data_IF_726501173611
#
_entry.id   IF_726501173611
#
_cell.length_a   1.000
_cell.length_b   1.000
_cell.length_c   1.000
_cell.angle_alpha   90.00
_cell.angle_beta   90.00
_cell.angle_gamma   90.00
#
_symmetry.space_group_name_H-M   'P 1'
#
loop_
_entity.id
_entity.type
_entity.pdbx_description
1 polymer ?
#
# COMPACT_ATOMS: atom_id res chain seq x y z
N UNK A 1 3.42 15.33 29.16
CA UNK A 1 4.87 14.83 28.24
C UNK A 1 3.90 13.92 27.06
N UNK A 2 3.47 15.12 26.02
CA UNK A 2 2.85 14.51 24.49
C UNK A 2 3.53 13.71 24.06
N UNK A 3 3.49 12.51 24.20
CA UNK A 3 3.74 11.40 22.77
C UNK A 3 2.82 11.64 21.86
N UNK A 4 3.18 11.72 20.26
CA UNK A 4 2.37 12.05 18.85
C UNK A 4 1.27 10.98 18.62
N UNK A 5 0.21 12.22 19.05
CA UNK A 5 -0.98 11.62 18.50
C UNK A 5 -0.99 11.21 17.09
N UNK A 6 -0.40 10.53 16.27
CA UNK A 6 -1.41 10.63 15.04
C UNK A 6 -2.65 9.21 15.23
N UNK A 7 -3.60 9.77 15.05
CA UNK A 7 -4.41 8.85 14.87
C UNK A 7 -4.34 8.53 13.21
N UNK A 8 -3.83 7.12 13.52
CA UNK A 8 -3.70 6.02 12.45
C UNK A 8 -5.40 5.65 12.14
N UNK A 9 -6.80 6.20 11.49
CA UNK A 9 -7.77 5.50 11.18
C UNK A 9 -7.16 4.71 10.28
N UNK A 10 -7.73 3.30 10.67
CA UNK A 10 -7.71 2.18 9.90
C UNK A 10 -9.24 1.90 8.90
N UNK A 11 -8.99 2.55 7.57
CA UNK A 11 -9.96 2.35 7.04
C UNK A 11 -9.52 1.25 5.28
N UNK A 12 -9.58 0.00 6.16
CA UNK A 12 -9.02 -0.93 5.45
C UNK A 12 -10.13 -1.69 4.51
N UNK A 13 -10.07 -1.47 3.14
CA UNK A 13 -11.15 -1.90 2.10
C UNK A 13 -10.41 -2.94 1.59
N UNK A 14 -10.91 -4.39 1.76
CA UNK A 14 -10.48 -5.61 1.21
C UNK A 14 -11.16 -5.24 -0.32
N UNK A 15 -10.30 -5.63 -1.14
CA UNK A 15 -11.08 -5.29 -2.86
C UNK A 15 -10.52 -7.45 -3.53
N UNK A 16 -11.32 -8.10 -2.94
CA UNK A 16 -10.92 -9.27 -3.40
C UNK A 16 -11.16 -9.24 -5.00
N UNK A 17 -9.57 -9.61 -5.77
CA UNK A 17 -9.44 -9.18 -7.18
C UNK A 17 -8.46 -10.74 -7.46
N UNK A 18 -8.49 -11.35 -8.75
CA UNK A 18 -7.52 -12.26 -9.43
C UNK A 18 -6.21 -12.36 -9.02
N UNK A 19 -4.95 -13.08 -8.90
CA UNK A 19 -3.78 -12.71 -8.59
C UNK A 19 -3.38 -12.53 -9.85
N UNK A 20 -2.19 -11.69 -9.92
CA UNK A 20 -1.41 -10.77 -10.97
C UNK A 20 -2.84 -9.35 -11.62
N UNK A 21 -3.48 -9.33 -10.98
CA UNK A 21 -4.18 -7.68 -11.03
C UNK A 21 -3.65 -6.89 -11.10
N UNK A 22 -3.64 -5.86 -12.06
CA UNK A 22 -2.70 -4.63 -11.33
C UNK A 22 -3.77 -4.12 -10.14
N UNK A 23 -2.64 -3.63 -9.48
CA UNK A 23 -3.02 -2.67 -8.02
C UNK A 23 -2.43 -1.20 -8.81
N UNK A 24 -3.23 0.01 -8.34
CA UNK A 24 -2.86 1.09 -9.06
C UNK A 24 -3.14 1.96 -7.89
N UNK A 25 -2.15 2.89 -7.80
CA UNK A 25 -2.23 4.47 -7.27
C UNK A 25 -3.65 4.84 -6.64
N UNK A 26 -3.89 5.32 -5.90
CA UNK A 26 -5.15 6.10 -5.64
C UNK A 26 -5.28 7.33 -6.04
N UNK A 27 -4.17 8.16 -5.32
CA UNK A 27 -3.34 9.27 -5.32
C UNK A 27 -2.22 9.54 -5.24
N UNK A 28 -1.64 10.77 -5.97
CA UNK A 28 -0.30 11.23 -6.04
C UNK A 28 0.23 11.26 -4.72
N UNK A 29 1.31 10.45 -4.53
CA UNK A 29 2.06 10.41 -3.39
C UNK A 29 3.75 9.65 -3.14
N UNK A 30 4.00 9.48 -2.38
CA UNK A 30 5.14 9.09 -1.79
C UNK A 30 4.98 7.49 -1.45
N UNK A 31 5.84 6.51 -2.02
CA UNK A 31 5.51 5.62 -1.40
C UNK A 31 6.53 5.54 0.03
N UNK A 32 6.15 5.26 1.14
CA UNK A 32 6.92 5.35 2.62
C UNK A 32 7.13 3.69 2.80
N UNK A 33 6.44 2.65 2.43
CA UNK A 33 6.41 1.48 3.10
C UNK A 33 6.76 0.25 1.15
N UNK A 34 7.72 -0.42 0.79
CA UNK A 34 7.77 -0.99 -0.27
C UNK A 34 8.35 -2.46 0.26
N UNK A 35 7.82 -3.78 0.31
CA UNK A 35 9.02 -4.60 1.60
C UNK A 35 7.64 -5.89 1.40
N UNK A 36 8.30 -7.13 0.98
CA UNK A 36 7.99 -8.52 1.82
C UNK A 36 8.42 -9.11 2.75
N UNK A 37 7.20 -8.74 3.86
CA UNK A 37 7.28 -9.71 4.64
C UNK A 37 6.25 -10.87 5.56
N UNK A 38 6.89 -11.11 6.03
CA UNK A 38 6.40 -12.91 6.08
C UNK A 38 4.58 -13.17 7.12
N UNK A 39 4.52 -12.57 7.29
CA UNK A 39 3.11 -12.09 8.48
C UNK A 39 2.07 -11.06 7.46
N UNK A 40 2.67 -9.97 6.32
CA UNK A 40 1.29 -9.78 5.78
C UNK A 40 1.68 -9.98 3.96
N UNK A 41 2.41 -10.68 3.83
CA UNK A 41 3.21 -10.42 2.33
C UNK A 41 3.88 -9.43 1.78
N UNK A 42 3.78 -9.07 0.70
CA UNK A 42 3.99 -8.19 0.12
C UNK A 42 2.97 -6.84 0.41
N UNK A 43 3.89 -5.73 0.82
CA UNK A 43 3.10 -4.67 1.42
C UNK A 43 3.59 -3.29 0.77
N UNK A 44 2.97 -2.05 0.21
CA UNK A 44 3.21 -1.15 -0.27
C UNK A 44 2.52 -0.16 0.72
N UNK A 45 2.99 1.01 1.01
CA UNK A 45 2.32 2.27 1.88
C UNK A 45 2.59 3.35 1.14
N UNK A 46 1.51 4.43 0.47
CA UNK A 46 1.74 5.53 0.08
C UNK A 46 1.37 6.60 1.16
N UNK A 47 1.83 7.44 1.16
CA UNK A 47 1.75 8.63 1.77
C UNK A 47 1.13 9.95 0.54
N UNK A 48 0.12 10.70 1.06
CA UNK A 48 -0.53 11.51 0.07
C UNK A 48 -1.12 12.79 1.02
N UNK A 49 -0.84 13.88 0.08
CA UNK A 49 -0.96 15.07 0.75
C UNK A 49 -2.37 15.65 0.15
N UNK A 50 -3.52 15.81 1.26
CA UNK A 50 -4.69 16.32 1.10
C UNK A 50 -4.97 17.83 1.80
N UNK A 51 -4.24 18.85 0.98
CA UNK A 51 -3.93 20.04 1.53
C UNK A 51 -3.06 20.34 2.67
N UNK A 52 -3.73 20.17 4.03
CA UNK A 52 -2.88 20.30 5.17
C UNK A 52 -2.64 19.25 5.61
N UNK A 53 -3.98 17.87 5.53
CA UNK A 53 -3.99 16.63 6.09
C UNK A 53 -2.55 15.57 5.00
N UNK A 54 -2.44 14.81 5.95
CA UNK A 54 -1.54 13.66 5.32
C UNK A 54 -2.47 12.38 5.64
N UNK A 55 -2.74 11.67 4.46
CA UNK A 55 -3.38 10.25 4.39
C UNK A 55 -2.76 9.69 4.07
N UNK A 56 -2.70 8.57 4.59
CA UNK A 56 -1.64 6.95 3.86
C UNK A 56 -2.72 5.69 3.32
N UNK A 57 -2.27 5.37 2.57
CA UNK A 57 -2.85 4.47 1.92
C UNK A 57 -2.28 2.68 1.65
N UNK A 58 -2.58 1.81 2.33
CA UNK A 58 -1.77 0.77 2.44
C UNK A 58 -2.13 -0.34 1.56
N UNK A 59 -1.72 -1.15 0.62
CA UNK A 59 -1.61 -2.32 -0.17
C UNK A 59 -0.76 -3.47 0.38
N UNK A 60 -1.69 -4.53 0.58
CA UNK A 60 -0.79 -5.80 1.19
C UNK A 60 -1.14 -7.28 0.01
N UNK A 61 -0.77 -7.99 0.76
CA UNK A 61 -1.07 -9.34 0.37
C UNK A 61 -0.72 -9.75 -1.12
N UNK A 62 0.57 -8.88 -1.52
CA UNK A 62 1.11 -8.90 -3.24
C UNK A 62 1.92 -9.95 -2.78
N UNK A 63 2.75 -10.80 -4.23
CA UNK A 63 4.02 -11.84 -4.02
C UNK A 63 4.69 -10.64 -3.80
N UNK A 64 6.19 -11.12 -3.89
CA UNK A 64 7.66 -10.60 -3.49
C UNK A 64 7.72 -10.32 -5.09
N UNK A 65 7.18 -10.95 -6.16
CA UNK A 65 7.51 -10.68 -7.63
C UNK A 65 6.83 -9.47 -7.96
N UNK A 66 5.52 -9.07 -7.54
CA UNK A 66 4.25 -8.16 -7.59
C UNK A 66 4.63 -6.71 -6.92
N UNK A 67 5.67 -6.09 -6.78
CA UNK A 67 5.84 -4.89 -5.73
C UNK A 67 6.77 -4.22 -6.67
N UNK A 68 6.06 -3.73 -7.43
CA UNK A 68 7.11 -2.48 -8.79
C UNK A 68 7.35 -1.37 -8.40
N UNK A 69 7.20 -0.67 -7.38
CA UNK A 69 7.78 0.49 -6.50
C UNK A 69 8.64 0.01 -5.17
N UNK A 70 9.47 1.35 -5.08
CA UNK A 70 10.48 1.00 -4.06
C UNK A 70 10.36 2.63 -2.98
N UNK A 71 10.66 2.30 -1.67
CA UNK A 71 10.64 3.49 -0.75
C UNK A 71 11.52 4.56 -0.79
N UNK A 72 10.66 5.60 -0.78
CA UNK A 72 11.02 7.16 -1.50
C UNK A 72 10.99 7.35 -2.73
N UNK A 73 10.04 6.52 -3.28
CA UNK A 73 9.69 6.76 -4.71
C UNK A 73 8.27 7.69 -5.05
N UNK A 74 8.41 8.43 -5.91
CA UNK A 74 7.05 9.37 -6.00
C UNK A 74 6.17 8.59 -6.81
N UNK A 75 4.94 8.56 -7.03
CA UNK A 75 4.11 7.84 -7.55
C UNK A 75 2.81 8.92 -7.63
N UNK A 76 2.12 8.79 -9.08
CA UNK A 76 1.04 9.67 -9.77
C UNK A 76 -0.48 8.87 -9.24
N UNK A 77 -1.46 9.49 -8.95
CA UNK A 77 -3.07 8.58 -9.47
C UNK A 77 -3.04 7.48 -10.86
N UNK A 78 -3.19 6.36 -10.37
CA UNK A 78 -3.54 5.53 -11.86
C UNK A 78 -2.13 4.61 -11.92
N UNK A 79 -1.02 4.85 -11.20
CA UNK A 79 0.33 4.42 -11.50
C UNK A 79 0.09 3.03 -10.98
N UNK A 80 1.12 1.82 -12.08
CA UNK A 80 0.58 0.65 -11.59
C UNK A 80 2.09 0.48 -10.34
N UNK A 81 1.46 0.45 -9.51
CA UNK A 81 2.39 0.22 -7.98
C UNK A 81 2.60 -1.69 -7.22
N UNK A 82 2.29 -2.26 -7.47
CA UNK A 82 1.74 -3.49 -7.20
C UNK A 82 1.13 -4.60 -8.19
N UNK A 83 0.95 -5.91 -7.90
CA UNK A 83 0.16 -7.29 -8.09
C UNK A 83 -0.77 -7.65 -7.27
N UNK A 84 -2.25 -7.80 -7.32
CA UNK A 84 -2.44 -8.68 -6.40
C UNK A 84 -2.08 -10.12 -6.14
N UNK A 85 -1.72 -10.37 -4.85
CA UNK A 85 -1.37 -11.52 -4.85
C UNK A 85 -1.77 -12.52 -3.50
N UNK A 86 -1.31 -13.98 -3.52
CA UNK A 86 -1.87 -14.18 -2.35
C UNK A 86 -1.23 -15.02 -1.16
N UNK A 87 0.06 -13.46 -1.15
CA UNK A 87 1.81 -14.31 -0.22
C UNK A 87 1.35 -14.44 1.37
N UNK A 88 0.07 -13.84 2.09
CA UNK A 88 -0.66 -14.05 3.14
C UNK A 88 -1.47 -14.62 3.81
N UNK A 89 -1.85 -14.93 4.75
CA UNK A 89 -3.15 -15.64 5.10
C UNK A 89 -4.60 -15.22 4.63
N UNK A 90 -4.76 -15.10 3.16
CA UNK A 90 -5.45 -14.90 2.18
C UNK A 90 -6.50 -15.98 2.10
N UNK A 91 -7.81 -16.30 2.66
CA UNK A 91 -8.68 -17.38 2.13
C UNK A 91 -9.34 -17.53 0.88
N UNK A 92 -9.09 -16.43 0.11
CA UNK A 92 -9.62 -16.17 -0.98
C UNK A 92 -10.66 -15.58 -0.50
#
# INVERSE_FOLDING_TARGET
MPFTRQTSTHYGLDFGAADGTPILAVADGVVTVAEFSGSYGGLIVIEHQLGAEIVATAYAHMWQHGIHVIAGERVIAGQHIGDVGSSGKSTG
#
